data_IF_943637331147
#
_entry.id   IF_943637331147
#
_cell.length_a   1.000
_cell.length_b   1.000
_cell.length_c   1.000
_cell.angle_alpha   90.00
_cell.angle_beta   90.00
_cell.angle_gamma   90.00
#
_symmetry.space_group_name_H-M   'P 1'
#
loop_
_entity.id
_entity.type
_entity.pdbx_description
1 polymer ?
#
# COMPACT_ATOMS: atom_id res chain seq x y z
N UNK A 1 -15.15 -39.46 5.70
CA UNK A 1 -14.72 -38.84 4.64
C UNK A 1 -15.62 -37.69 4.00
N UNK A 2 -16.61 -37.64 3.85
CA UNK A 2 -17.23 -36.26 3.48
C UNK A 2 -17.30 -35.14 3.31
N UNK A 3 -17.03 -35.09 4.93
CA UNK A 3 -16.77 -33.35 5.44
C UNK A 3 -15.24 -32.82 5.07
N UNK A 4 -14.16 -33.43 5.09
CA UNK A 4 -12.82 -33.11 4.40
C UNK A 4 -13.09 -32.90 2.89
N UNK A 5 -13.92 -33.18 2.22
CA UNK A 5 -13.66 -32.95 0.81
C UNK A 5 -14.16 -31.74 0.72
N UNK A 6 -15.24 -31.78 1.52
CA UNK A 6 -16.05 -30.38 1.82
C UNK A 6 -14.99 -28.69 2.23
N UNK A 7 -14.48 -29.06 2.99
CA UNK A 7 -14.08 -28.15 3.92
C UNK A 7 -12.27 -27.51 2.71
N UNK A 8 -11.76 -28.81 1.99
CA UNK A 8 -10.65 -28.59 1.23
C UNK A 8 -11.56 -27.86 -0.40
N UNK A 9 -12.31 -28.07 -0.42
CA UNK A 9 -13.44 -26.80 -1.91
C UNK A 9 -13.69 -25.72 -1.43
N UNK A 10 -14.43 -25.72 -0.08
CA UNK A 10 -14.33 -24.12 0.22
C UNK A 10 -13.11 -23.13 1.01
N UNK A 11 -12.29 -23.82 1.09
CA UNK A 11 -10.54 -23.18 1.08
C UNK A 11 -10.08 -22.72 -0.38
N UNK A 12 -9.98 -23.56 -1.20
CA UNK A 12 -9.54 -23.66 -2.67
C UNK A 12 -10.31 -22.04 -2.77
N UNK A 13 -12.30 -22.39 -2.67
CA UNK A 13 -12.69 -21.26 -3.27
C UNK A 13 -12.56 -19.67 -2.84
N UNK A 14 -12.28 -19.73 -1.86
CA UNK A 14 -11.42 -18.54 -0.13
C UNK A 14 -10.60 -18.01 -1.15
N UNK A 15 -9.30 -19.14 -1.39
CA UNK A 15 -8.08 -18.62 -1.93
C UNK A 15 -8.37 -17.91 -3.33
N UNK A 16 -9.10 -18.72 -3.91
CA UNK A 16 -9.27 -18.37 -5.31
C UNK A 16 -10.20 -16.73 -5.32
N UNK A 17 -11.17 -17.02 -4.82
CA UNK A 17 -11.78 -15.33 -4.48
C UNK A 17 -10.79 -14.27 -3.92
N UNK A 18 -9.74 -14.37 -2.93
CA UNK A 18 -9.28 -13.59 -2.56
C UNK A 18 -8.38 -12.88 -3.61
N UNK A 19 -7.52 -13.92 -4.36
CA UNK A 19 -6.64 -13.43 -5.41
C UNK A 19 -7.44 -13.09 -6.58
N UNK A 20 -8.82 -13.11 -7.11
CA UNK A 20 -9.39 -12.37 -7.94
C UNK A 20 -9.48 -10.98 -7.42
N UNK A 21 -9.89 -11.02 -6.50
CA UNK A 21 -10.16 -9.49 -5.52
C UNK A 21 -8.32 -8.65 -5.24
N UNK A 22 -7.70 -9.56 -4.98
CA UNK A 22 -6.28 -8.65 -5.16
C UNK A 22 -5.84 -8.56 -6.90
N UNK A 23 -6.10 -9.29 -7.84
CA UNK A 23 -5.85 -8.49 -8.89
C UNK A 23 -6.89 -7.62 -9.54
N UNK A 24 -7.91 -8.00 -9.16
CA UNK A 24 -8.78 -6.95 -9.83
C UNK A 24 -8.34 -4.96 -9.18
N UNK A 25 -7.86 -5.19 -7.50
CA UNK A 25 -7.54 -4.80 -7.11
C UNK A 25 -6.39 -4.20 -7.39
N UNK A 26 -5.18 -4.99 -8.43
CA UNK A 26 -4.18 -4.28 -8.68
C UNK A 26 -4.71 -3.63 -10.52
N UNK A 27 -5.72 -4.30 -11.06
CA UNK A 27 -5.95 -3.16 -12.09
C UNK A 27 -6.78 -1.96 -11.71
N UNK A 28 -7.16 -1.77 -10.38
CA UNK A 28 -7.45 0.07 -10.25
C UNK A 28 -6.63 0.59 -9.97
N UNK A 29 -5.34 0.05 -9.63
CA UNK A 29 -3.94 0.67 -9.33
C UNK A 29 -3.00 1.46 -10.39
N UNK A 30 -3.16 0.81 -11.75
CA UNK A 30 -3.20 1.35 -13.23
C UNK A 30 -2.93 2.51 -13.63
N UNK A 31 -4.47 3.07 -13.31
CA UNK A 31 -4.67 4.88 -13.09
C UNK A 31 -3.83 5.59 -12.30
N UNK A 32 -3.79 4.98 -11.01
CA UNK A 32 -2.43 5.92 -10.36
C UNK A 32 -1.04 6.03 -10.87
N UNK A 33 -0.76 4.78 -11.15
CA UNK A 33 0.46 4.61 -11.46
C UNK A 33 1.18 5.90 -12.67
N UNK A 34 -0.13 5.78 -14.11
CA UNK A 34 0.01 6.54 -14.79
C UNK A 34 0.11 7.95 -14.42
N UNK A 35 -0.98 8.28 -13.97
CA UNK A 35 -0.74 9.65 -13.27
C UNK A 35 0.32 10.16 -12.64
N UNK A 36 1.10 9.34 -11.65
CA UNK A 36 2.59 9.27 -11.53
C UNK A 36 3.74 9.52 -12.28
N UNK A 37 3.44 8.90 -13.19
CA UNK A 37 4.27 8.80 -14.64
C UNK A 37 4.16 10.27 -14.87
N UNK A 38 2.60 11.11 -15.14
CA UNK A 38 2.40 12.05 -15.78
C UNK A 38 3.14 13.21 -15.22
N UNK A 39 2.54 13.04 -14.00
CA UNK A 39 3.49 14.10 -12.92
C UNK A 39 5.06 14.24 -13.03
N UNK A 40 5.50 13.14 -12.73
CA UNK A 40 7.40 12.85 -13.17
C UNK A 40 7.70 13.13 -14.49
N UNK A 41 6.47 13.57 -15.50
CA UNK A 41 6.96 14.05 -17.57
C UNK A 41 6.63 15.29 -17.10
N UNK A 42 5.75 16.15 -16.54
CA UNK A 42 5.38 17.54 -16.09
C UNK A 42 6.00 18.38 -15.49
N UNK A 43 5.98 17.88 -14.13
CA UNK A 43 6.95 18.29 -12.95
C UNK A 43 8.02 18.34 -12.95
N UNK A 44 9.31 17.44 -13.93
CA UNK A 44 10.23 17.29 -13.34
C UNK A 44 10.55 16.53 -11.57
N UNK A 45 9.44 15.73 -11.42
CA UNK A 45 9.59 15.30 -9.93
C UNK A 45 11.10 14.35 -10.36
N UNK A 46 11.88 14.18 -9.25
CA UNK A 46 12.63 13.20 -9.28
C UNK A 46 12.76 11.65 -9.41
N UNK A 47 12.72 10.73 -9.64
CA UNK A 47 12.48 9.45 -9.36
C UNK A 47 12.59 8.51 -8.49
N UNK A 48 13.49 9.11 -7.17
CA UNK A 48 13.62 9.28 -6.04
C UNK A 48 11.86 9.25 -5.44
N UNK A 49 11.43 10.71 -5.49
CA UNK A 49 9.93 11.15 -4.70
C UNK A 49 9.44 10.42 -5.51
N UNK A 50 8.93 9.91 -6.75
CA UNK A 50 7.79 9.03 -7.27
C UNK A 50 7.85 7.46 -6.49
N UNK A 51 9.19 7.22 -6.43
CA UNK A 51 9.65 5.40 -5.89
C UNK A 51 9.08 5.58 -4.39
N UNK A 52 9.29 6.81 -3.89
CA UNK A 52 9.38 6.98 -2.43
C UNK A 52 7.66 6.66 -1.54
N UNK A 53 6.51 7.95 -2.93
CA UNK A 53 5.38 7.45 -2.40
C UNK A 53 4.51 6.35 -3.08
N UNK A 54 5.27 5.86 -4.22
CA UNK A 54 4.98 4.35 -4.17
C UNK A 54 5.49 3.11 -2.76
N UNK A 55 6.68 3.26 -2.53
CA UNK A 55 6.68 2.95 -1.43
C UNK A 55 5.45 3.16 -0.18
N UNK A 56 5.61 4.50 0.26
CA UNK A 56 4.47 4.78 1.15
C UNK A 56 3.09 4.38 0.74
N UNK A 57 2.72 4.28 -0.32
CA UNK A 57 1.05 3.29 -0.55
C UNK A 57 0.83 2.20 -0.43
N UNK A 58 2.06 1.40 -0.89
CA UNK A 58 2.53 0.20 -1.09
C UNK A 58 2.52 -0.63 1.04
N UNK A 59 2.97 0.10 1.63
CA UNK A 59 3.25 -0.21 2.62
C UNK A 59 2.25 0.04 3.55
N UNK A 60 1.15 1.45 3.25
CA UNK A 60 -0.10 1.68 3.70
C UNK A 60 -1.12 0.37 3.81
N UNK A 61 -1.20 -0.30 1.50
CA UNK A 61 -2.11 -1.23 1.46
C UNK A 61 -1.60 -2.75 2.19
N UNK A 62 -0.14 -2.73 2.00
CA UNK A 62 -0.20 -4.37 2.68
C UNK A 62 -0.67 -4.24 4.77
N UNK A 63 -0.48 -2.88 5.27
CA UNK A 63 -0.47 -3.11 6.50
C UNK A 63 -1.96 -3.71 7.19
N UNK A 64 -2.71 -2.87 5.83
CA UNK A 64 -4.42 -2.73 5.78
C UNK A 64 -5.02 -4.46 5.77
N UNK A 65 -4.24 -4.88 4.28
CA UNK A 65 -4.11 -6.10 3.88
C UNK A 65 -3.95 -7.14 5.47
N UNK A 66 -2.94 -7.11 5.39
CA UNK A 66 -2.15 -7.85 7.06
C UNK A 66 -2.87 -7.71 8.03
N UNK A 67 -3.51 -6.31 8.53
CA UNK A 67 -4.48 -6.13 9.29
C UNK A 67 -5.91 -6.88 8.97
N UNK A 68 -6.50 -6.91 8.02
CA UNK A 68 -7.67 -7.41 7.34
C UNK A 68 -7.79 -8.97 7.88
N UNK A 69 -6.53 -9.58 7.03
CA UNK A 69 -5.84 -11.35 8.22
C UNK A 69 -6.45 -11.43 8.94
N UNK A 70 -5.55 -10.75 9.72
CA UNK A 70 -5.76 -10.85 11.31
C UNK A 70 -6.46 -11.01 11.73
N UNK A 71 -7.61 -10.37 11.42
CA UNK A 71 -9.20 -9.98 12.09
C UNK A 71 -9.67 -11.07 11.66
N UNK A 72 -10.01 -11.50 9.94
CA UNK A 72 -10.28 -12.39 9.85
C UNK A 72 -10.00 -13.97 10.38
N UNK A 73 -9.11 -14.09 11.09
CA UNK A 73 -8.33 -14.81 11.83
C UNK A 73 -9.11 -14.98 13.53
N UNK A 74 -9.96 -14.12 13.54
CA UNK A 74 -10.20 -13.65 14.81
C UNK A 74 -9.11 -13.16 15.60
N UNK A 75 -8.15 -12.51 15.32
CA UNK A 75 -7.42 -12.15 15.91
C UNK A 75 -7.27 -10.43 16.05
N UNK A 76 -8.32 -9.62 16.65
CA UNK A 76 -8.28 -8.29 15.98
C UNK A 76 -7.87 -7.48 17.10
N UNK A 77 -7.22 -7.52 17.95
CA UNK A 77 -6.07 -6.64 18.53
C UNK A 77 -4.86 -6.87 18.01
N UNK A 78 -4.31 -8.12 16.88
CA UNK A 78 -2.97 -7.98 16.55
C UNK A 78 -3.41 -7.00 15.13
N UNK A 79 -4.71 -7.28 14.58
CA UNK A 79 -4.65 -6.40 13.09
C UNK A 79 -4.54 -4.64 13.41
N UNK A 80 -5.11 -4.56 14.70
CA UNK A 80 -5.26 -2.73 15.19
C UNK A 80 -3.63 -2.34 15.28
N UNK A 81 -2.70 -3.40 15.92
CA UNK A 81 -1.21 -2.93 16.18
C UNK A 81 -0.25 -3.23 14.78
N UNK A 82 -0.97 -3.97 13.73
CA UNK A 82 -0.14 -4.73 12.42
C UNK A 82 -0.50 -2.61 11.60
N UNK A 83 -2.36 -2.20 11.61
CA UNK A 83 -2.62 -1.35 11.06
C UNK A 83 -1.98 0.53 11.85
N UNK A 84 -1.52 -0.26 12.92
CA UNK A 84 -0.81 1.22 13.88
C UNK A 84 1.04 0.87 13.29
N UNK A 85 1.48 -0.04 13.56
CA UNK A 85 2.83 0.05 12.90
C UNK A 85 2.80 0.21 10.97
N UNK A 86 1.47 0.08 10.67
CA UNK A 86 2.03 0.45 9.10
C UNK A 86 1.06 1.91 9.00
N UNK A 87 1.03 3.23 10.00
CA UNK A 87 0.41 4.19 9.88
C UNK A 87 1.81 4.65 10.35
N UNK A 88 2.60 4.33 11.24
CA UNK A 88 4.03 4.51 11.47
C UNK A 88 5.35 4.80 10.55
N UNK A 89 5.25 3.72 10.08
CA UNK A 89 6.03 3.25 8.89
C UNK A 89 5.66 4.78 7.59
N UNK A 90 4.18 4.53 7.21
CA UNK A 90 4.10 5.73 6.40
C UNK A 90 4.46 7.02 6.78
N UNK A 91 4.43 7.22 8.16
CA UNK A 91 5.05 8.71 8.67
C UNK A 91 6.66 9.10 8.61
N UNK A 92 7.36 7.48 8.57
CA UNK A 92 8.63 7.50 8.54
C UNK A 92 8.76 7.90 7.09
N UNK A 93 8.03 7.26 6.03
CA UNK A 93 8.48 7.22 4.81
C UNK A 93 8.24 8.46 4.17
N UNK A 94 7.50 9.06 4.71
CA UNK A 94 6.77 10.96 4.48
C UNK A 94 7.92 11.78 4.58
N UNK A 95 8.99 11.17 6.00
CA UNK A 95 9.86 12.45 6.08
C UNK A 95 11.14 12.92 4.95
N UNK A 96 11.29 11.84 4.01
CA UNK A 96 12.05 12.48 2.93
C UNK A 96 11.05 13.71 1.90
N UNK A 97 9.89 12.97 1.21
CA UNK A 97 9.18 13.98 1.24
C UNK A 97 9.08 15.41 1.47
N UNK A 98 8.87 15.53 2.77
CA UNK A 98 9.39 16.56 3.37
C UNK A 98 10.27 17.47 3.30
N UNK A 99 11.63 16.93 3.62
CA UNK A 99 12.76 16.88 3.17
C UNK A 99 12.66 18.08 2.05
N UNK A 100 12.26 16.78 0.51
CA UNK A 100 12.36 17.71 -0.74
C UNK A 100 11.64 19.09 -0.94
N UNK A 101 10.53 19.33 -0.26
CA UNK A 101 9.41 20.20 -0.06
C UNK A 101 10.34 21.41 0.78
N UNK A 102 10.88 21.29 1.74
CA UNK A 102 11.64 22.65 2.90
C UNK A 102 12.71 22.77 1.51
N UNK A 103 13.71 21.74 1.10
CA UNK A 103 14.30 22.22 0.41
C UNK A 103 14.03 23.03 -1.17
N UNK A 104 13.05 22.99 -1.43
CA UNK A 104 12.35 23.43 -2.47
C UNK A 104 12.05 25.28 -2.45
N UNK A 105 11.28 24.85 -1.06
CA UNK A 105 10.97 26.35 -0.50
C UNK A 105 12.59 27.35 -0.21
N UNK A 106 13.54 26.44 0.39
CA UNK A 106 14.62 27.10 0.51
C UNK A 106 15.19 27.88 -0.53
N UNK A 107 15.11 26.96 -1.84
CA UNK A 107 15.74 27.41 -3.00
C UNK A 107 15.00 28.43 -3.61
N UNK A 108 13.50 28.56 -3.35
CA UNK A 108 13.09 29.82 -3.76
C UNK A 108 13.08 30.94 -2.79
N UNK A 109 13.85 30.86 -1.71
CA UNK A 109 13.75 32.20 -0.90
C UNK A 109 15.00 32.49 -1.01
N UNK A 110 16.14 31.96 -1.66
CA UNK A 110 17.31 32.67 -1.86
C UNK A 110 17.55 32.76 -3.81
N UNK A 111 16.43 32.76 -3.99
CA UNK A 111 16.44 34.17 -5.33
C UNK A 111 15.61 35.48 -4.91
#
# INVERSE_FOLDING_TARGET
>A
MVQKQAKEISILMVIACSAVILALAAWFLEPVVDFVTELRLLGQLDGATVTILLKTAGVGLLAELAGAVCEDAGEGTLAKMVRLCGSAAALYLALPLFTSVLDMIGDMLKR
#
